data_IF_947714180905
#
_entry.id   IF_947714180905
#
_cell.length_a   1.000
_cell.length_b   1.000
_cell.length_c   1.000
_cell.angle_alpha   90.00
_cell.angle_beta   90.00
_cell.angle_gamma   90.00
#
_symmetry.space_group_name_H-M   'P 1'
#
loop_
_entity.id
_entity.type
_entity.pdbx_description
1 polymer ?
#
# COMPACT_ATOMS: atom_id res chain seq x y z
N UNK A 1 -4.50 -13.33 -2.26
CA UNK A 1 -5.73 -14.32 -1.45
C UNK A 1 -4.90 -15.37 -1.18
N UNK A 2 -4.17 -16.22 -1.62
CA UNK A 2 -3.96 -17.62 -0.70
C UNK A 2 -3.51 -17.19 0.75
N UNK A 3 -3.10 -16.16 1.30
CA UNK A 3 -3.12 -16.19 2.62
C UNK A 3 -3.82 -16.14 3.46
N UNK A 4 -5.36 -15.44 2.72
CA UNK A 4 -6.81 -15.38 2.88
C UNK A 4 -7.41 -16.74 3.48
N UNK A 5 -7.08 -17.37 2.24
CA UNK A 5 -7.53 -19.03 2.10
C UNK A 5 -6.80 -19.97 3.17
N UNK A 6 -5.30 -19.77 3.23
CA UNK A 6 -4.73 -20.54 4.47
C UNK A 6 -5.05 -19.88 5.72
N UNK A 7 -5.45 -18.70 6.24
CA UNK A 7 -6.05 -17.85 7.19
C UNK A 7 -7.67 -18.50 7.78
N UNK A 8 -8.21 -18.71 6.23
CA UNK A 8 -9.91 -19.15 6.79
C UNK A 8 -9.45 -20.64 7.32
N UNK A 9 -8.47 -21.87 6.85
CA UNK A 9 -8.36 -22.91 6.99
C UNK A 9 -7.61 -23.37 8.75
N UNK A 10 -6.51 -22.04 8.66
CA UNK A 10 -6.17 -22.30 10.11
C UNK A 10 -6.54 -21.81 11.08
N UNK A 11 -7.72 -21.04 11.06
CA UNK A 11 -8.41 -20.48 11.84
C UNK A 11 -10.04 -20.83 11.92
N UNK A 12 -9.98 -21.56 11.34
CA UNK A 12 -11.58 -22.75 11.16
C UNK A 12 -12.28 -21.99 10.81
N UNK A 13 -12.85 -20.82 9.91
CA UNK A 13 -13.11 -20.03 9.39
C UNK A 13 -14.68 -20.52 8.02
N UNK A 14 -14.58 -21.77 7.99
CA UNK A 14 -15.24 -22.13 6.78
C UNK A 14 -16.82 -21.99 6.85
N UNK A 15 -17.11 -21.33 7.91
CA UNK A 15 -18.48 -20.87 7.76
C UNK A 15 -18.88 -19.35 6.55
N UNK A 16 -17.32 -19.09 6.54
CA UNK A 16 -17.27 -18.11 5.83
C UNK A 16 -16.74 -18.00 4.45
N UNK A 17 -17.51 -17.31 3.49
CA UNK A 17 -16.98 -17.71 2.13
C UNK A 17 -16.00 -16.20 1.52
N UNK A 18 -15.13 -16.62 1.41
CA UNK A 18 -14.25 -15.26 0.82
C UNK A 18 -14.84 -15.10 -0.84
N UNK A 19 -15.08 -13.79 -1.49
CA UNK A 19 -15.33 -13.14 -2.40
C UNK A 19 -14.46 -12.26 -3.22
N UNK A 20 -14.05 -12.62 -3.94
CA UNK A 20 -12.83 -12.35 -5.20
C UNK A 20 -13.69 -10.72 -5.81
N UNK A 21 -12.95 -10.04 -5.52
CA UNK A 21 -13.67 -8.62 -6.36
C UNK A 21 -12.74 -7.62 -6.61
N UNK A 22 -12.63 -6.60 -7.26
CA UNK A 22 -11.79 -5.74 -7.82
C UNK A 22 -11.30 -4.70 -6.46
N UNK A 23 -10.07 -4.07 -6.42
CA UNK A 23 -9.87 -3.47 -5.54
C UNK A 23 -11.15 -1.84 -5.33
N UNK A 24 -10.90 -1.64 -6.31
CA UNK A 24 -12.38 -0.94 -6.31
C UNK A 24 -13.67 -1.42 -5.64
N UNK A 25 -14.73 -2.28 -5.93
CA UNK A 25 -15.53 -3.30 -5.74
C UNK A 25 -15.14 -3.33 -4.02
N UNK A 26 -14.16 -4.09 -3.62
CA UNK A 26 -13.73 -4.28 -2.33
C UNK A 26 -14.15 -2.49 -1.62
N UNK A 27 -13.35 -1.56 -2.02
CA UNK A 27 -13.56 -0.46 -1.28
C UNK A 27 -14.92 0.14 -1.15
N UNK A 28 -15.53 0.32 -2.32
CA UNK A 28 -17.07 0.86 -2.36
C UNK A 28 -17.90 -0.07 -1.50
N UNK A 29 -17.68 -1.54 -1.47
CA UNK A 29 -18.47 -2.36 -0.57
C UNK A 29 -18.15 -2.06 1.11
N UNK A 30 -17.12 -1.91 0.91
CA UNK A 30 -16.27 -1.51 2.55
C UNK A 30 -17.00 0.19 2.99
N UNK A 31 -16.97 1.32 1.91
CA UNK A 31 -17.33 2.22 2.47
C UNK A 31 -19.14 2.39 3.05
N UNK A 32 -20.17 1.40 1.32
CA UNK A 32 -21.02 1.73 1.89
C UNK A 32 -21.62 0.45 3.57
N UNK A 33 -20.58 -0.27 3.41
CA UNK A 33 -21.02 -1.06 5.26
C UNK A 33 -20.77 0.03 6.11
N UNK A 34 -19.56 0.77 5.96
CA UNK A 34 -19.13 1.59 7.39
C UNK A 34 -19.98 2.81 7.01
N UNK A 35 -20.37 3.40 6.19
CA UNK A 35 -21.72 4.48 6.28
C UNK A 35 -22.92 3.89 6.90
N UNK A 36 -23.39 2.76 6.68
CA UNK A 36 -24.53 2.57 7.24
C UNK A 36 -24.48 1.27 8.63
N UNK A 37 -22.97 1.31 9.72
CA UNK A 37 -22.66 0.94 10.62
C UNK A 37 -23.03 -0.40 10.77
N UNK A 38 -22.49 -1.30 9.53
CA UNK A 38 -22.81 -2.61 8.93
C UNK A 38 -21.81 -3.25 9.40
N UNK A 39 -21.76 -4.65 9.80
CA UNK A 39 -20.11 -5.52 10.00
C UNK A 39 -19.86 -5.52 8.68
N UNK A 40 -18.59 -5.81 8.55
CA UNK A 40 -17.50 -5.98 7.36
C UNK A 40 -16.49 -6.71 8.05
N UNK A 41 -15.98 -7.18 7.31
CA UNK A 41 -14.24 -7.94 7.17
C UNK A 41 -13.77 -7.62 5.63
N UNK A 42 -13.07 -6.85 5.42
CA UNK A 42 -12.41 -6.68 4.39
C UNK A 42 -10.79 -7.58 3.91
N UNK A 43 -9.95 -7.97 3.20
CA UNK A 43 -9.03 -8.44 2.61
C UNK A 43 -7.99 -7.23 2.49
N UNK A 44 -8.01 -6.57 3.41
CA UNK A 44 -7.00 -4.85 2.59
C UNK A 44 -5.33 -4.91 3.01
N UNK A 45 -4.65 -3.86 3.04
CA UNK A 45 -3.77 -3.85 3.51
C UNK A 45 -3.11 -2.29 3.67
N UNK A 46 -1.67 -1.99 4.20
CA UNK A 46 -1.41 -0.55 4.40
C UNK A 46 -0.10 -0.59 3.49
N UNK A 47 0.74 0.34 2.76
CA UNK A 47 -0.56 1.86 2.97
C UNK A 47 -1.64 1.98 1.65
N UNK A 48 -2.72 2.38 2.07
CA UNK A 48 -3.67 2.43 1.46
C UNK A 48 -4.77 3.34 2.03
N UNK A 49 -5.66 4.24 0.94
CA UNK A 49 -6.41 5.76 0.93
C UNK A 49 -7.68 5.07 1.48
N UNK A 50 -7.83 4.00 1.75
CA UNK A 50 -9.17 3.56 2.88
C UNK A 50 -8.95 4.11 3.95
N UNK A 51 -8.32 4.23 4.15
CA UNK A 51 -7.89 4.16 5.82
C UNK A 51 -7.46 5.77 6.28
N UNK A 52 -7.32 6.78 5.54
CA UNK A 52 -7.47 8.34 5.84
C UNK A 52 -8.98 8.22 5.21
N UNK A 53 -10.22 7.83 4.44
CA UNK A 53 -11.34 8.04 3.83
C UNK A 53 -12.01 7.50 4.69
N UNK A 54 -11.94 6.61 5.65
CA UNK A 54 -13.34 5.57 6.45
C UNK A 54 -12.52 5.53 7.88
N UNK A 55 -13.48 5.95 8.41
CA UNK A 55 -13.63 6.33 10.24
C UNK A 55 -13.61 4.71 10.75
N UNK A 56 -12.44 4.30 11.92
CA UNK A 56 -13.01 2.92 12.38
C UNK A 56 -12.12 2.11 11.75
N UNK A 57 -11.52 1.74 10.68
CA UNK A 57 -11.07 0.54 9.78
C UNK A 57 -10.06 -0.01 11.30
N UNK A 58 -9.72 -1.41 11.52
CA UNK A 58 -8.67 -1.12 12.18
C UNK A 58 -8.25 -2.70 11.74
N UNK A 59 -6.81 -3.39 11.73
CA UNK A 59 -6.64 -4.67 11.24
C UNK A 59 -7.04 -5.75 12.85
N UNK A 60 -7.49 -6.69 11.98
CA UNK A 60 -7.69 -7.98 13.21
C UNK A 60 -6.08 -8.35 13.68
N UNK A 61 -6.13 -9.39 14.79
CA UNK A 61 -4.53 -9.68 14.99
C UNK A 61 -4.37 -11.17 14.43
N UNK A 62 -3.51 -11.19 13.80
CA UNK A 62 -2.78 -12.46 13.40
C UNK A 62 -1.59 -13.03 14.14
N UNK A 63 -2.51 -14.04 14.73
CA UNK A 63 -1.48 -15.08 16.22
C UNK A 63 -0.47 -15.72 15.91
N UNK A 64 -0.86 -16.59 14.36
CA UNK A 64 -0.55 -18.16 14.08
C UNK A 64 0.41 -17.00 12.94
N UNK A 65 0.52 -15.52 12.48
CA UNK A 65 1.65 -14.74 11.95
C UNK A 65 1.71 -15.17 10.09
N UNK A 66 0.23 -15.47 10.11
CA UNK A 66 0.25 -16.01 8.21
C UNK A 66 -0.01 -14.88 7.31
N UNK A 67 -0.27 -14.19 7.77
CA UNK A 67 -0.15 -12.82 6.47
C UNK A 67 1.31 -12.07 6.95
N UNK A 68 1.91 -12.67 7.85
CA UNK A 68 3.64 -12.18 7.79
C UNK A 68 3.77 -10.97 8.50
N UNK A 69 4.80 -10.42 9.06
CA UNK A 69 5.32 -9.14 9.58
C UNK A 69 4.89 -8.21 9.02
N UNK A 70 5.81 -7.45 9.46
CA UNK A 70 6.14 -6.08 8.44
C UNK A 70 6.45 -6.30 6.49
N UNK A 71 5.26 -5.95 5.95
CA UNK A 71 5.93 -5.78 4.52
C UNK A 71 6.66 -4.44 4.10
N UNK A 72 7.67 -4.63 2.90
CA UNK A 72 8.86 -4.19 2.35
C UNK A 72 8.37 -3.90 1.39
N UNK A 73 8.51 -2.27 0.93
CA UNK A 73 8.14 -2.30 -0.81
C UNK A 73 9.22 -2.10 -1.24
N UNK A 74 9.75 -2.91 -2.53
CA UNK A 74 10.91 -3.56 -2.90
C UNK A 74 10.71 -3.23 -4.34
N UNK A 75 11.63 -2.39 -5.29
CA UNK A 75 11.55 -1.83 -6.34
C UNK A 75 12.76 -3.21 -6.73
N UNK A 76 12.13 -3.82 -7.84
CA UNK A 76 12.69 -4.85 -8.67
C UNK A 76 12.72 -4.45 -10.40
N UNK A 77 14.15 -4.54 -10.69
CA UNK A 77 14.63 -4.36 -12.04
C UNK A 77 14.80 -5.87 -12.70
N UNK A 78 14.70 -5.65 -13.79
CA UNK A 78 14.71 -6.76 -14.45
C UNK A 78 16.62 -7.39 -14.45
N UNK A 79 16.85 -8.52 -15.00
CA UNK A 79 18.05 -8.75 -15.20
C UNK A 79 18.43 -8.35 -15.87
N UNK A 80 19.98 -8.11 -15.89
CA UNK A 80 21.11 -7.33 -16.07
C UNK A 80 20.84 -5.31 -16.30
N UNK A 81 19.89 -5.01 -15.94
CA UNK A 81 19.55 -3.64 -16.32
C UNK A 81 21.01 -2.63 -15.30
N UNK A 82 21.42 -3.29 -14.55
CA UNK A 82 22.35 -2.43 -13.93
C UNK A 82 23.80 -2.04 -14.48
N UNK A 83 23.45 -3.21 -15.76
CA UNK A 83 24.81 -3.08 -16.69
C UNK A 83 24.47 -2.13 -17.80
N UNK A 84 23.10 -2.23 -18.33
CA UNK A 84 22.83 -1.84 -19.49
C UNK A 84 22.15 -0.36 -19.14
N UNK A 85 22.00 0.24 -17.57
CA UNK A 85 21.24 1.96 -17.22
C UNK A 85 21.80 1.79 -15.83
N UNK A 86 23.19 1.43 -16.01
CA UNK A 86 23.85 2.13 -14.61
C UNK A 86 23.36 3.32 -13.71
N UNK A 87 23.05 4.58 -14.43
CA UNK A 87 23.10 5.55 -13.80
C UNK A 87 21.22 5.82 -13.05
N UNK A 88 20.44 4.71 -13.80
CA UNK A 88 19.51 5.10 -13.40
C UNK A 88 19.44 3.82 -12.50
N UNK A 89 19.63 2.68 -12.04
CA UNK A 89 20.26 1.86 -11.32
C UNK A 89 20.41 2.58 -9.88
N UNK A 90 21.63 3.55 -10.51
CA UNK A 90 22.06 4.05 -9.19
C UNK A 90 21.11 4.98 -8.39
N UNK A 91 20.21 5.92 -9.51
CA UNK A 91 18.69 6.38 -8.94
C UNK A 91 17.93 5.47 -7.96
N UNK A 92 17.45 4.02 -8.46
CA UNK A 92 16.62 3.62 -7.92
C UNK A 92 17.00 3.21 -6.68
N UNK A 93 18.83 2.49 -6.45
CA UNK A 93 19.64 1.92 -5.36
C UNK A 93 19.33 3.03 -4.16
N UNK A 94 19.23 4.80 -4.64
CA UNK A 94 19.65 5.94 -3.51
C UNK A 94 17.68 5.94 -3.39
N UNK A 95 16.49 5.47 -4.01
CA UNK A 95 15.37 5.79 -3.78
C UNK A 95 14.73 5.25 -2.52
N UNK A 96 15.13 5.37 -1.47
CA UNK A 96 13.95 5.00 -0.29
C UNK A 96 12.67 6.18 0.78
N UNK A 97 11.42 5.35 0.88
CA UNK A 97 10.69 6.47 0.84
C UNK A 97 9.72 5.59 2.31
N UNK A 98 9.39 5.98 3.06
CA UNK A 98 8.72 5.44 4.48
C UNK A 98 6.97 5.29 3.82
N UNK A 99 6.49 4.29 4.52
CA UNK A 99 4.71 3.96 3.94
C UNK A 99 4.33 5.15 4.50
N UNK A 100 4.43 6.08 5.57
CA UNK A 100 3.93 6.95 6.17
C UNK A 100 3.80 8.45 4.73
N UNK A 101 4.64 8.20 3.91
CA UNK A 101 4.96 9.06 3.03
C UNK A 101 4.26 8.99 1.43
N UNK A 102 4.01 7.60 1.55
CA UNK A 102 3.39 6.78 0.03
C UNK A 102 2.11 6.86 0.70
N UNK A 103 1.79 6.80 2.22
CA UNK A 103 0.63 7.18 2.63
C UNK A 103 -0.32 8.36 2.32
N UNK A 104 0.84 9.22 2.25
CA UNK A 104 0.26 11.00 2.47
C UNK A 104 0.07 11.24 0.89
N UNK A 105 0.76 10.64 0.00
CA UNK A 105 0.78 10.81 -1.73
C UNK A 105 -0.67 9.99 -2.50
N UNK A 106 -0.85 8.91 -1.35
CA UNK A 106 -2.04 8.37 -1.97
C UNK A 106 -3.15 9.28 -1.26
N UNK A 107 -3.22 10.06 -0.05
CA UNK A 107 -4.24 10.49 0.27
C UNK A 107 -4.67 11.42 -0.83
N UNK A 108 -3.49 12.34 -1.09
CA UNK A 108 -3.82 13.43 -1.64
C UNK A 108 -4.28 13.88 -3.37
N UNK A 109 -3.95 11.93 -3.61
CA UNK A 109 -4.36 11.77 -5.22
C UNK A 109 -6.17 11.99 -4.38
N UNK A 110 -5.95 10.73 -3.74
CA UNK A 110 -7.85 10.75 -3.28
C UNK A 110 -8.96 11.99 -3.16
N UNK A 111 -8.41 12.79 -2.22
CA UNK A 111 -8.59 14.20 -2.60
C UNK A 111 -8.52 14.74 -3.43
N UNK A 112 -8.05 14.34 -4.49
CA UNK A 112 -8.37 15.19 -6.12
C UNK A 112 -7.15 15.33 -6.66
N UNK A 113 -5.88 15.62 -5.79
CA UNK A 113 -4.92 15.66 -7.04
C UNK A 113 -4.41 15.01 -7.86
N UNK A 114 -3.33 15.62 -9.30
CA UNK A 114 -3.09 14.16 -10.38
C UNK A 114 -2.36 13.75 -9.54
N UNK A 115 -1.31 12.45 -10.27
CA UNK A 115 -0.82 11.45 -9.33
C UNK A 115 0.86 12.46 -9.98
N UNK A 116 0.65 13.55 -10.37
CA UNK A 116 1.61 14.29 -10.78
C UNK A 116 2.33 15.21 -9.99
N UNK A 117 1.13 16.00 -9.45
CA UNK A 117 0.41 17.00 -8.90
C UNK A 117 1.62 16.58 -7.13
N UNK A 118 0.41 15.55 -7.12
CA UNK A 118 0.84 14.97 -5.42
C UNK A 118 2.50 14.56 -5.78
N UNK A 119 2.98 14.15 -6.43
CA UNK A 119 4.44 13.81 -6.28
C UNK A 119 5.22 15.45 -6.65
N UNK A 120 5.01 16.37 -7.13
CA UNK A 120 5.92 17.72 -7.48
C UNK A 120 5.36 18.21 -5.89
N UNK A 121 3.82 18.11 -5.00
CA UNK A 121 3.79 18.80 -3.95
C UNK A 121 4.88 17.83 -2.68
N UNK A 122 4.99 16.66 -2.71
CA UNK A 122 5.60 15.83 -1.70
C UNK A 122 7.19 16.36 -1.90
N UNK A 123 7.45 16.12 -3.15
CA UNK A 123 9.23 16.66 -2.79
C UNK A 123 9.45 18.09 -3.08
N UNK A 124 8.52 19.13 -3.11
CA UNK A 124 8.98 20.54 -2.71
C UNK A 124 8.90 20.58 -1.41
N UNK A 125 8.18 19.82 -0.64
CA UNK A 125 8.38 19.44 1.19
C UNK A 125 9.39 18.38 1.39
N UNK A 126 10.25 17.83 0.80
CA UNK A 126 11.47 17.17 0.58
C UNK A 126 12.65 17.26 -0.09
N UNK A 127 13.32 18.22 -0.05
CA UNK A 127 13.91 19.01 -1.22
C UNK A 127 15.19 17.87 -0.70
N UNK A 128 15.28 17.07 0.14
CA UNK A 128 16.50 16.24 0.75
C UNK A 128 16.29 15.01 -0.37
N UNK A 129 15.57 14.51 -0.44
CA UNK A 129 15.15 13.76 -1.40
C UNK A 129 15.54 13.97 -2.86
N UNK A 130 15.90 15.01 -3.47
CA UNK A 130 16.21 14.76 -4.74
C UNK A 130 17.73 15.09 -5.07
N UNK A 131 18.61 15.52 -3.42
CA UNK A 131 19.78 15.27 -3.72
C UNK A 131 20.67 13.94 -3.24
N UNK A 132 19.69 13.04 -1.94
CA UNK A 132 20.05 11.76 -1.88
C UNK A 132 19.51 10.87 -3.34
N UNK A 133 18.14 10.95 -4.28
CA UNK A 133 18.29 10.34 -4.88
C UNK A 133 19.45 10.47 -6.32
N UNK A 134 19.50 11.18 -6.90
CA UNK A 134 20.54 11.88 -7.46
C UNK A 134 22.35 11.62 -6.85
N UNK A 135 22.39 11.27 -5.91
CA UNK A 135 23.73 10.71 -5.08
C UNK A 135 24.94 11.89 -5.28
N UNK A 136 24.38 13.12 -5.15
CA UNK A 136 25.14 14.48 -4.94
C UNK A 136 25.42 14.84 -3.87
N UNK A 137 25.48 14.25 -2.99
CA UNK A 137 25.95 14.33 -1.60
C UNK A 137 27.65 14.15 -1.11
#
# INVERSE_FOLDING_TARGET
MQNTETVMEEYNLEEYELYSSSTVGMATTLQDKVDNEEWIVATLWRPHWTFARMEGLKFLEDPKGIYGGSDDLIILTRTGFAEDRPEFYQLIQNFEMDLSEIESIMIAIDEGKSPQQAAADWLAEHPEKYDEVLGTQ
#
